data_IF_602921465161
#
_entry.id   IF_602921465161
#
_cell.length_a   1.000
_cell.length_b   1.000
_cell.length_c   1.000
_cell.angle_alpha   90.00
_cell.angle_beta   90.00
_cell.angle_gamma   90.00
#
_symmetry.space_group_name_H-M   'P 1'
#
loop_
_entity.id
_entity.type
_entity.pdbx_description
1 polymer ?
#
# COMPACT_ATOMS: atom_id res chain seq x y z
N UNK A 1 -77.68 2.59 -23.37
CA UNK A 1 -76.88 1.62 -24.38
C UNK A 1 -75.22 1.95 -23.81
N UNK A 2 -75.21 0.64 -23.11
CA UNK A 2 -73.85 -0.26 -23.28
C UNK A 2 -72.47 0.65 -24.23
N UNK A 3 -71.31 0.34 -24.33
CA UNK A 3 -70.87 -1.38 -22.95
C UNK A 3 -69.40 -0.55 -22.60
N UNK A 4 -69.45 -0.95 -21.69
CA UNK A 4 -67.80 -1.61 -20.71
C UNK A 4 -67.52 -2.43 -21.32
N UNK A 5 -66.25 -2.59 -21.09
CA UNK A 5 -65.25 -3.82 -21.80
C UNK A 5 -64.37 -3.23 -20.48
N UNK A 6 -64.22 -3.79 -19.44
CA UNK A 6 -63.76 -4.91 -19.07
C UNK A 6 -62.27 -5.24 -19.68
N UNK A 7 -61.40 -4.94 -18.44
CA UNK A 7 -60.27 -5.86 -17.91
C UNK A 7 -60.30 -6.37 -16.32
N UNK A 8 -60.36 -7.60 -15.75
CA UNK A 8 -60.71 -8.17 -15.14
C UNK A 8 -59.63 -8.17 -14.29
N UNK A 9 -59.25 -8.04 -12.67
CA UNK A 9 -58.21 -8.81 -12.27
C UNK A 9 -57.19 -9.33 -12.27
N UNK A 10 -56.06 -8.83 -11.97
CA UNK A 10 -55.42 -10.20 -10.95
C UNK A 10 -55.12 -9.39 -9.54
N UNK A 11 -55.43 -9.32 -8.81
CA UNK A 11 -55.28 -8.89 -7.18
C UNK A 11 -53.87 -10.37 -7.10
N UNK A 12 -53.15 -9.70 -6.00
CA UNK A 12 -52.42 -10.97 -5.25
C UNK A 12 -50.55 -11.24 -5.92
N UNK A 13 -49.54 -10.42 -5.49
CA UNK A 13 -48.85 -11.30 -4.58
C UNK A 13 -47.90 -10.39 -3.85
N UNK A 14 -48.32 -9.97 -2.72
CA UNK A 14 -47.31 -9.32 -1.54
C UNK A 14 -46.10 -10.37 -1.33
N UNK A 15 -45.45 -9.73 -1.84
CA UNK A 15 -43.79 -10.59 -1.70
C UNK A 15 -43.89 -9.97 -0.40
N UNK A 16 -43.91 -10.74 0.72
CA UNK A 16 -43.51 -10.75 2.19
C UNK A 16 -41.75 -11.20 1.89
N UNK A 17 -40.87 -9.93 2.13
CA UNK A 17 -39.92 -10.28 2.00
C UNK A 17 -39.36 -10.09 3.46
N UNK A 18 -39.41 -11.92 3.91
CA UNK A 18 -38.63 -11.99 5.31
C UNK A 18 -37.85 -11.17 5.40
N UNK A 19 -37.05 -10.37 6.78
CA UNK A 19 -36.04 -9.88 7.10
C UNK A 19 -35.07 -10.77 7.73
N UNK A 20 -33.92 -10.80 7.13
CA UNK A 20 -32.84 -11.72 7.13
C UNK A 20 -32.27 -11.42 8.70
N UNK A 21 -32.91 -12.17 9.57
CA UNK A 21 -32.05 -12.20 11.30
C UNK A 21 -30.84 -12.17 11.51
N UNK A 22 -30.31 -10.85 11.56
CA UNK A 22 -29.28 -10.42 11.78
C UNK A 22 -28.30 -11.18 13.10
N UNK A 23 -27.64 -12.53 12.49
CA UNK A 23 -27.08 -12.70 13.94
C UNK A 23 -26.06 -11.95 14.19
N UNK A 24 -25.92 -10.98 15.35
CA UNK A 24 -25.30 -10.87 16.27
C UNK A 24 -24.21 -11.35 16.70
N UNK A 25 -22.63 -11.16 16.02
CA UNK A 25 -21.60 -12.18 16.86
C UNK A 25 -21.36 -11.59 18.12
N UNK A 26 -21.23 -12.83 18.55
CA UNK A 26 -21.01 -12.33 20.85
C UNK A 26 -19.63 -11.95 20.91
N UNK A 27 -19.38 -11.06 21.53
CA UNK A 27 -18.36 -10.43 22.04
C UNK A 27 -17.43 -11.51 22.56
N UNK A 28 -16.43 -12.04 21.60
CA UNK A 28 -15.64 -13.26 22.55
C UNK A 28 -14.37 -12.39 23.71
N UNK A 29 -14.65 -12.80 24.62
CA UNK A 29 -13.92 -12.21 25.42
C UNK A 29 -12.21 -12.86 25.61
N UNK A 30 -11.36 -12.01 24.70
CA UNK A 30 -10.03 -12.28 24.86
C UNK A 30 -9.04 -12.27 26.05
N UNK A 31 -8.70 -13.68 26.74
CA UNK A 31 -7.84 -13.53 27.98
C UNK A 31 -6.66 -12.98 27.59
N UNK A 32 -6.38 -11.70 28.53
CA UNK A 32 -5.32 -11.94 28.72
C UNK A 32 -4.29 -12.60 29.39
N UNK A 33 -3.53 -13.09 28.85
CA UNK A 33 -2.40 -13.86 28.98
C UNK A 33 -0.98 -13.16 28.96
N UNK A 34 -0.34 -12.52 29.98
CA UNK A 34 0.93 -12.36 29.78
C UNK A 34 2.25 -13.03 30.13
N UNK A 35 3.17 -12.93 29.33
CA UNK A 35 4.64 -13.76 29.70
C UNK A 35 4.70 -14.80 28.43
N UNK A 36 5.63 -14.43 27.59
CA UNK A 36 6.62 -16.00 26.84
C UNK A 36 7.54 -14.50 26.04
N UNK A 37 8.49 -13.72 26.83
CA UNK A 37 9.44 -12.95 26.16
C UNK A 37 10.58 -14.08 25.30
N UNK A 38 10.12 -15.61 25.73
CA UNK A 38 10.73 -17.08 24.61
C UNK A 38 10.20 -17.01 23.65
N UNK A 39 9.14 -16.51 23.00
CA UNK A 39 8.40 -16.93 22.12
C UNK A 39 8.72 -15.56 20.94
N UNK A 40 9.62 -14.46 20.94
CA UNK A 40 10.35 -13.53 20.42
C UNK A 40 11.82 -13.85 19.64
N UNK A 41 11.93 -14.95 19.50
CA UNK A 41 13.53 -15.82 18.65
C UNK A 41 13.02 -16.90 17.94
N UNK A 42 11.69 -16.85 18.11
CA UNK A 42 11.16 -18.09 17.01
C UNK A 42 10.21 -17.62 16.16
N UNK A 43 10.34 -16.75 15.51
CA UNK A 43 9.72 -15.85 14.02
C UNK A 43 11.02 -16.18 13.14
N UNK A 44 10.87 -16.72 12.39
CA UNK A 44 11.29 -17.40 10.81
C UNK A 44 12.87 -16.66 10.69
N UNK A 45 13.94 -16.93 11.41
CA UNK A 45 15.19 -15.92 11.23
C UNK A 45 15.27 -15.41 10.14
N UNK A 46 14.89 -15.94 9.12
CA UNK A 46 14.85 -15.17 7.59
C UNK A 46 14.12 -13.90 7.37
N UNK A 47 12.83 -13.88 8.60
CA UNK A 47 11.83 -12.92 8.47
C UNK A 47 12.57 -11.58 8.89
N UNK A 48 12.88 -11.94 10.15
CA UNK A 48 13.46 -11.09 11.09
C UNK A 48 14.86 -10.15 10.67
N UNK A 49 15.60 -11.02 9.85
CA UNK A 49 16.65 -10.24 9.10
C UNK A 49 16.09 -9.73 8.05
N UNK A 50 15.37 -10.24 7.50
CA UNK A 50 14.31 -8.81 6.21
C UNK A 50 13.90 -7.95 6.70
N UNK A 51 13.68 -7.81 8.11
CA UNK A 51 13.30 -6.63 8.85
C UNK A 51 14.17 -5.67 9.22
N UNK A 52 15.44 -6.19 9.98
CA UNK A 52 15.95 -6.04 10.01
C UNK A 52 17.07 -5.18 9.22
N UNK A 53 16.96 -5.89 7.73
CA UNK A 53 17.74 -5.20 6.63
C UNK A 53 17.31 -3.82 5.84
N UNK A 54 15.45 -4.38 5.96
CA UNK A 54 14.46 -2.98 5.66
C UNK A 54 14.86 -1.89 6.93
N UNK A 55 15.03 -2.13 7.97
CA UNK A 55 15.28 -1.23 8.65
C UNK A 55 16.64 -0.29 9.12
N UNK A 56 17.80 -0.92 8.46
CA UNK A 56 19.31 -0.76 8.45
C UNK A 56 18.88 0.43 6.94
N UNK A 57 18.41 -0.24 5.58
CA UNK A 57 17.74 0.54 4.68
C UNK A 57 17.06 1.71 4.89
N UNK A 58 16.42 2.00 5.34
CA UNK A 58 15.02 3.03 5.84
C UNK A 58 16.27 3.92 6.71
N UNK A 59 17.27 3.50 7.72
CA UNK A 59 17.75 4.45 8.46
C UNK A 59 18.76 5.02 7.34
N UNK A 60 19.22 4.14 6.74
CA UNK A 60 20.72 4.71 5.98
C UNK A 60 20.02 5.79 4.68
N UNK A 61 18.91 5.30 4.41
CA UNK A 61 18.23 6.42 3.36
C UNK A 61 17.95 7.75 4.41
N UNK A 62 16.93 7.38 5.38
CA UNK A 62 16.54 8.69 6.09
C UNK A 62 18.13 10.19 6.45
N UNK A 63 19.19 9.31 6.37
CA UNK A 63 20.14 9.82 7.31
C UNK A 63 21.32 10.53 5.64
N UNK A 64 20.80 9.50 4.76
CA UNK A 64 21.39 10.25 3.57
C UNK A 64 20.77 11.53 2.75
N UNK A 65 19.25 11.58 3.33
CA UNK A 65 18.27 12.40 2.54
C UNK A 65 18.91 14.06 4.17
N UNK A 66 19.19 13.79 5.13
CA UNK A 66 19.80 14.53 6.08
C UNK A 66 20.79 15.24 5.69
N UNK A 67 21.69 14.73 5.13
CA UNK A 67 23.25 14.72 5.00
C UNK A 67 23.69 15.24 3.57
N UNK A 68 22.93 14.22 2.81
CA UNK A 68 23.46 14.41 1.13
C UNK A 68 21.76 15.55 0.56
N UNK A 69 22.15 15.66 -0.70
CA UNK A 69 20.99 16.28 -1.45
C UNK A 69 20.63 15.22 -2.11
N UNK A 70 19.36 14.61 -2.58
CA UNK A 70 18.05 14.10 -2.70
C UNK A 70 18.51 13.51 -4.27
N UNK A 71 19.78 14.25 -5.01
CA UNK A 71 19.76 13.57 -6.16
C UNK A 71 21.17 12.72 -5.62
N UNK A 72 21.51 12.94 -4.96
CA UNK A 72 22.74 11.69 -4.67
C UNK A 72 22.57 10.23 -4.21
N UNK A 73 21.21 10.85 -3.32
CA UNK A 73 21.02 9.33 -3.14
C UNK A 73 20.40 8.52 -3.80
N UNK A 74 19.34 9.24 -5.54
CA UNK A 74 18.56 8.79 -6.25
C UNK A 74 20.07 8.48 -6.87
N UNK A 75 21.19 9.12 -7.27
CA UNK A 75 22.16 8.75 -8.17
C UNK A 75 22.75 6.95 -7.55
N UNK A 76 23.13 7.04 -6.46
CA UNK A 76 23.26 5.72 -5.91
C UNK A 76 21.93 4.06 -6.36
N UNK A 77 20.93 4.69 -5.80
CA UNK A 77 19.97 3.74 -5.96
C UNK A 77 20.12 3.42 -7.66
N UNK A 78 19.65 4.37 -8.24
CA UNK A 78 19.56 4.07 -10.04
C UNK A 78 20.42 3.18 -11.13
N UNK A 79 21.90 3.61 -10.28
CA UNK A 79 22.93 2.59 -10.67
C UNK A 79 22.83 1.66 -10.54
N UNK A 80 22.19 0.72 -9.97
CA UNK A 80 22.02 -0.79 -9.59
C UNK A 80 21.10 -1.07 -11.13
N UNK A 81 22.00 -2.00 -11.74
CA UNK A 81 21.27 -2.53 -12.61
C UNK A 81 19.94 -3.05 -12.23
N UNK A 82 18.90 -2.89 -12.90
CA UNK A 82 17.88 -3.47 -12.69
C UNK A 82 16.47 -3.77 -13.85
N UNK A 83 16.54 -4.92 -14.22
CA UNK A 83 15.98 -5.23 -15.74
C UNK A 83 14.65 -5.91 -15.69
N UNK A 84 14.31 -6.75 -14.58
CA UNK A 84 13.71 -7.58 -14.00
C UNK A 84 12.30 -6.99 -13.74
N UNK A 85 11.28 -7.70 -13.99
CA UNK A 85 10.14 -7.27 -13.46
C UNK A 85 9.63 -7.82 -11.71
N UNK A 86 9.61 -7.26 -11.07
CA UNK A 86 9.09 -8.46 -9.62
C UNK A 86 8.14 -9.40 -9.57
N UNK A 87 8.42 -9.95 -8.72
CA UNK A 87 6.68 -10.84 -8.66
C UNK A 87 5.79 -9.77 -7.55
N UNK A 88 5.06 -10.21 -7.42
CA UNK A 88 3.81 -9.55 -6.94
C UNK A 88 4.01 -9.95 -5.24
N UNK A 89 4.70 -11.59 -5.44
CA UNK A 89 5.23 -11.60 -3.90
C UNK A 89 6.10 -10.67 -3.23
N UNK A 90 6.80 -10.40 -4.15
CA UNK A 90 8.08 -9.43 -3.90
C UNK A 90 7.48 -8.26 -3.55
N UNK A 91 7.20 -7.62 -4.28
CA UNK A 91 6.65 -6.10 -4.22
C UNK A 91 5.68 -6.06 -3.09
N UNK A 92 5.08 -7.27 -2.53
CA UNK A 92 4.65 -7.18 -1.41
C UNK A 92 5.24 -7.05 -0.48
N UNK A 93 6.31 -8.07 0.00
CA UNK A 93 7.13 -8.23 0.76
C UNK A 93 7.87 -6.88 1.27
N UNK A 94 8.43 -6.20 0.00
CA UNK A 94 9.25 -5.08 0.50
C UNK A 94 7.93 -3.96 0.38
N UNK A 95 7.01 -3.84 -0.28
CA UNK A 95 6.08 -2.92 0.82
C UNK A 95 6.17 -3.10 2.51
N UNK A 96 5.85 -4.26 3.05
CA UNK A 96 5.44 -4.73 3.99
C UNK A 96 6.44 -4.34 5.26
N UNK A 97 7.96 -4.83 4.31
CA UNK A 97 8.75 -4.92 5.62
C UNK A 97 9.42 -3.21 5.51
N UNK A 98 9.43 -2.67 4.25
CA UNK A 98 9.51 -1.12 4.60
C UNK A 98 8.66 -0.34 5.37
N UNK A 99 7.54 -0.31 5.31
CA UNK A 99 6.17 0.17 5.84
C UNK A 99 6.28 -0.35 7.73
N UNK A 100 7.10 -1.26 7.68
CA UNK A 100 7.47 -1.66 9.04
C UNK A 100 8.45 -1.11 9.03
N UNK A 101 9.34 -1.09 8.96
CA UNK A 101 10.96 -0.53 9.19
C UNK A 101 10.43 1.22 9.69
N UNK A 102 9.49 1.55 8.71
CA UNK A 102 9.25 2.97 8.27
C UNK A 102 9.08 3.49 10.17
N UNK A 103 7.91 2.63 10.41
CA UNK A 103 7.53 2.60 12.25
C UNK A 103 8.58 3.07 13.45
N UNK A 104 9.55 2.56 12.75
CA UNK A 104 10.75 2.63 13.90
C UNK A 104 11.89 4.00 13.75
N UNK A 105 11.66 4.24 12.52
CA UNK A 105 12.96 5.61 11.91
C UNK A 105 11.59 6.49 11.86
N UNK A 106 12.07 8.10 12.92
CA UNK A 106 11.62 8.93 13.26
C UNK A 106 12.02 9.89 12.15
N UNK A 107 10.81 10.15 11.01
CA UNK A 107 10.89 11.24 10.16
C UNK A 107 11.28 10.22 8.52
N UNK A 108 10.49 8.77 8.90
CA UNK A 108 10.58 7.95 7.71
C UNK A 108 9.34 8.30 6.62
N UNK A 109 9.76 9.78 6.27
CA UNK A 109 8.20 10.47 5.06
C UNK A 109 8.43 9.53 3.79
N UNK A 110 7.44 9.68 2.97
CA UNK A 110 7.03 8.45 1.42
C UNK A 110 8.09 9.08 0.82
N UNK A 111 9.11 9.89 0.72
CA UNK A 111 10.00 9.96 -0.35
C UNK A 111 11.03 8.82 0.36
N UNK A 112 11.45 8.94 1.65
CA UNK A 112 12.19 8.23 2.25
C UNK A 112 11.98 6.68 2.36
N UNK A 113 10.48 6.09 2.68
CA UNK A 113 10.04 5.05 1.44
C UNK A 113 10.46 3.98 0.49
N UNK A 114 9.96 5.20 -0.43
CA UNK A 114 9.86 4.95 -1.63
C UNK A 114 11.34 4.62 -2.77
N UNK A 115 12.48 5.71 -1.96
CA UNK A 115 13.98 4.98 -2.09
C UNK A 115 14.10 4.42 -1.23
N UNK A 116 13.83 3.36 -0.34
CA UNK A 116 14.37 2.71 0.25
C UNK A 116 13.55 1.22 -0.50
N UNK A 117 12.35 1.48 -0.44
CA UNK A 117 11.91 0.23 -1.42
C UNK A 117 12.34 -0.12 -2.95
N UNK A 118 12.63 1.16 -3.32
CA UNK A 118 13.88 1.28 -4.68
C UNK A 118 14.83 0.50 -4.79
N UNK A 119 15.55 0.89 -3.61
CA UNK A 119 16.80 0.20 -3.84
C UNK A 119 16.97 -1.27 -3.03
N UNK A 120 15.91 -1.52 -2.62
CA UNK A 120 16.10 -2.96 -2.23
C UNK A 120 15.20 -4.13 -3.10
N UNK A 121 14.52 -3.59 -3.99
CA UNK A 121 14.18 -4.08 -5.21
C UNK A 121 14.99 -3.76 -6.44
N UNK A 122 15.82 -2.96 -6.41
CA UNK A 122 17.06 -2.44 -7.65
C UNK A 122 18.33 -3.84 -7.05
N UNK A 123 18.56 -3.84 -5.55
CA UNK A 123 19.35 -4.94 -5.19
C UNK A 123 18.94 -6.15 -5.69
N UNK A 124 17.97 -6.27 -6.25
CA UNK A 124 17.13 -8.01 -6.64
C UNK A 124 17.24 -8.38 -8.07
N UNK A 125 17.51 -6.82 -8.79
CA UNK A 125 17.55 -6.59 -10.08
C UNK A 125 16.18 -6.58 -10.43
N UNK A 126 15.54 -5.85 -9.50
CA UNK A 126 13.96 -6.02 -10.30
C UNK A 126 13.71 -4.11 -10.15
N UNK A 127 13.01 -3.64 -11.38
CA UNK A 127 13.13 -2.54 -12.26
C UNK A 127 11.92 -1.94 -11.00
N UNK A 128 12.50 -0.70 -10.29
CA UNK A 128 11.04 0.07 -9.63
C UNK A 128 11.41 2.11 -10.45
N UNK A 129 10.59 2.39 -10.28
CA UNK A 129 10.67 4.16 -10.65
C UNK A 129 9.38 4.44 -9.20
N UNK A 130 10.48 6.03 -8.93
CA UNK A 130 9.45 6.65 -8.03
C UNK A 130 8.77 7.73 -9.00
N UNK A 131 7.76 7.84 -8.47
CA UNK A 131 6.21 8.86 -9.01
C UNK A 131 6.50 9.83 -7.86
N UNK A 132 6.58 11.00 -7.92
CA UNK A 132 5.99 12.34 -7.00
C UNK A 132 5.25 13.16 -7.47
N UNK A 133 3.98 13.30 -6.74
CA UNK A 133 3.00 14.08 -6.96
C UNK A 133 2.97 15.31 -5.82
N UNK A 134 1.53 16.09 -6.34
CA UNK A 134 0.84 16.70 -5.01
C UNK A 134 -0.55 16.62 -4.86
N UNK A 135 -1.27 16.06 -4.04
CA UNK A 135 -2.47 15.92 -3.84
C UNK A 135 -3.10 17.25 -3.45
N UNK A 136 -4.06 17.74 -4.15
CA UNK A 136 -4.61 19.06 -4.01
C UNK A 136 -6.13 18.64 -3.07
N UNK A 137 -5.71 18.68 -1.97
CA UNK A 137 -6.81 18.19 -0.76
C UNK A 137 -7.77 19.48 -1.43
N UNK A 138 -9.01 19.69 -0.59
CA UNK A 138 -10.09 19.96 -0.67
C UNK A 138 -10.13 21.30 0.54
N UNK A 139 -8.59 21.81 0.93
CA UNK A 139 -8.45 22.82 1.80
C UNK A 139 -6.81 23.10 1.41
N UNK A 140 -6.45 24.49 1.81
CA UNK A 140 -4.78 25.17 1.03
C UNK A 140 -3.72 24.14 1.44
N UNK A 141 -3.46 23.23 2.33
CA UNK A 141 -2.16 22.23 2.30
C UNK A 141 -2.34 21.58 1.42
N UNK A 142 -1.08 21.82 0.04
CA UNK A 142 -0.61 20.67 -0.72
C UNK A 142 -0.01 19.68 -0.06
N UNK A 143 -0.24 18.90 -0.04
CA UNK A 143 0.70 17.72 0.43
C UNK A 143 1.52 16.90 -0.82
N UNK A 144 2.96 16.92 -0.63
CA UNK A 144 3.56 15.93 -1.85
C UNK A 144 3.59 14.83 -1.19
N UNK A 145 3.50 13.65 -2.04
CA UNK A 145 3.39 12.26 -1.86
C UNK A 145 4.57 11.57 -3.58
N UNK A 146 5.00 10.37 -2.49
CA UNK A 146 5.70 9.71 -3.42
C UNK A 146 5.19 8.52 -3.75
N UNK A 147 5.18 7.79 -4.47
CA UNK A 147 4.78 6.23 -4.59
C UNK A 147 6.44 5.53 -5.82
N UNK A 148 6.38 4.68 -5.06
CA UNK A 148 6.97 3.36 -5.77
C UNK A 148 6.33 2.65 -6.93
N UNK A 149 6.52 2.84 -7.62
CA UNK A 149 5.88 1.95 -9.16
C UNK A 149 6.96 1.02 -9.29
N UNK A 150 6.73 -0.65 -9.53
CA UNK A 150 7.15 -1.59 -10.25
C UNK A 150 6.26 -2.14 -11.34
N UNK A 151 6.92 -1.71 -12.63
CA UNK A 151 5.84 -1.87 -13.71
C UNK A 151 4.84 -1.07 -13.77
N UNK A 152 3.49 -1.87 -13.83
CA UNK A 152 1.97 -1.37 -13.38
C UNK A 152 1.07 -1.43 -12.26
N UNK A 153 2.56 -1.62 -11.16
CA UNK A 153 1.57 -1.52 -9.65
C UNK A 153 2.43 -0.70 -8.54
N UNK A 154 1.50 0.10 -7.75
CA UNK A 154 2.02 0.58 -6.70
C UNK A 154 2.56 -0.28 -5.70
N UNK A 155 3.55 -0.40 -5.30
CA UNK A 155 4.42 -0.68 -4.43
C UNK A 155 4.15 0.01 -2.88
N UNK A 156 4.79 1.01 -2.66
CA UNK A 156 4.88 2.11 -1.20
C UNK A 156 4.13 3.17 -1.66
N UNK A 157 3.63 4.15 -0.67
CA UNK A 157 2.71 5.45 -1.18
C UNK A 157 1.40 5.30 -0.91
N UNK A 158 0.51 4.13 -0.32
CA UNK A 158 -0.86 3.97 -0.27
C UNK A 158 -1.76 4.09 -1.37
N UNK A 159 -2.71 4.37 -1.32
CA UNK A 159 -4.10 3.89 -2.28
C UNK A 159 -3.72 5.15 -3.12
N UNK A 160 -4.12 5.23 -4.58
CA UNK A 160 -4.66 6.69 -5.47
C UNK A 160 -5.55 6.71 -5.57
N UNK A 161 -6.74 6.68 -4.63
CA UNK A 161 -8.20 6.90 -4.17
C UNK A 161 -8.14 8.45 -4.49
N UNK A 162 -8.14 9.37 -5.26
CA UNK A 162 -7.65 10.78 -5.25
C UNK A 162 -7.09 11.60 -5.97
N UNK A 163 -6.36 10.50 -7.30
CA UNK A 163 -5.21 10.98 -7.87
C UNK A 163 -6.16 10.92 -9.74
N UNK A 164 -6.40 12.24 -10.41
CA UNK A 164 -6.79 12.55 -11.49
C UNK A 164 -5.51 11.92 -12.43
N UNK A 165 -5.35 10.96 -12.96
CA UNK A 165 -4.25 10.36 -13.95
C UNK A 165 -3.95 11.59 -14.86
N UNK A 166 -3.74 12.49 -14.73
CA UNK A 166 -3.07 13.89 -15.78
C UNK A 166 -1.63 12.54 -16.59
N UNK A 167 -2.31 12.85 -17.46
CA UNK A 167 -1.54 12.07 -19.00
C UNK A 167 -1.21 10.55 -19.10
N UNK A 168 -2.27 9.80 -19.94
CA UNK A 168 -1.57 8.91 -20.40
C UNK A 168 -0.78 9.72 -21.94
N UNK A 169 0.22 9.84 -22.38
CA UNK A 169 1.63 10.04 -23.01
C UNK A 169 1.84 8.29 -24.01
N UNK A 170 0.53 8.12 -24.86
CA UNK A 170 0.32 7.38 -25.99
C UNK A 170 1.62 7.82 -26.62
N UNK A 171 2.41 6.71 -26.92
CA UNK A 171 3.20 6.54 -28.28
C UNK A 171 4.28 5.37 -28.32
N UNK A 172 4.38 4.70 -29.32
CA UNK A 172 3.32 4.63 -30.22
C UNK A 172 3.53 3.55 -31.05
#
# INVERSE_FOLDING_TARGET
>A
MRHSSRQVWQKAMVARQRPVTQRTPTPMKQRRGSRSLTRILSLSGSETLFLCRCLLVVATVRLGLTVFSYNRVRAMVTRLNARQCASMGELRLVAWGVAAAARFVPGATCLTQALSGQYLLARKGNASNIRIGIERGTGEQLKAHAWLVSDNHIVLGGSVDGFAHLVDHGSR
#
